data_IF_329218265413
#
_entry.id   IF_329218265413
#
_cell.length_a   1.000
_cell.length_b   1.000
_cell.length_c   1.000
_cell.angle_alpha   90.00
_cell.angle_beta   90.00
_cell.angle_gamma   90.00
#
_symmetry.space_group_name_H-M   'P 1'
#
loop_
_entity.id
_entity.type
_entity.pdbx_description
1 polymer ?
#
# COMPACT_ATOMS: atom_id res chain seq x y z
N UNK A 1 -10.33 26.70 10.92
CA UNK A 1 -10.37 24.95 11.42
C UNK A 1 -8.93 24.65 12.56
N UNK A 2 -9.92 24.14 13.99
CA UNK A 2 -8.76 23.77 14.84
C UNK A 2 -7.67 23.16 14.48
N UNK A 3 -6.35 23.25 14.71
CA UNK A 3 -5.01 23.29 14.26
C UNK A 3 -5.41 21.68 14.28
N UNK A 4 -4.38 20.23 13.73
CA UNK A 4 -4.68 18.81 14.06
C UNK A 4 -3.26 19.09 15.07
N UNK A 5 -3.45 18.74 15.97
CA UNK A 5 -2.33 18.37 17.63
C UNK A 5 -2.14 17.20 17.57
N UNK A 6 -2.35 16.71 16.15
CA UNK A 6 -1.45 14.68 15.89
C UNK A 6 -0.37 14.66 14.92
N UNK A 7 0.04 15.98 13.91
CA UNK A 7 0.68 16.21 12.88
C UNK A 7 2.04 15.46 13.32
N UNK A 8 2.41 15.59 14.43
CA UNK A 8 3.69 15.29 14.93
C UNK A 8 3.55 13.34 14.74
N UNK A 9 2.79 12.12 14.85
CA UNK A 9 2.56 11.00 14.28
C UNK A 9 3.24 10.99 13.10
N UNK A 10 3.48 11.68 11.89
CA UNK A 10 3.68 11.46 10.68
C UNK A 10 4.98 12.10 10.65
N UNK A 11 5.76 12.36 11.40
CA UNK A 11 6.87 13.06 11.28
C UNK A 11 7.97 12.03 10.69
N UNK A 12 8.99 12.41 9.80
CA UNK A 12 9.61 11.66 8.92
C UNK A 12 9.31 10.22 8.03
N UNK A 13 7.69 10.50 8.05
CA UNK A 13 7.10 10.00 6.83
C UNK A 13 8.41 9.87 5.46
N UNK A 14 8.79 9.03 4.60
CA UNK A 14 9.34 9.07 3.34
C UNK A 14 8.13 10.06 2.12
N UNK A 15 9.21 9.96 1.48
CA UNK A 15 8.56 10.92 0.51
C UNK A 15 6.97 10.27 -0.40
N UNK A 16 5.88 10.67 -0.57
CA UNK A 16 4.53 10.15 -1.32
C UNK A 16 4.55 10.37 -2.67
N UNK A 17 4.41 9.29 -3.14
CA UNK A 17 4.14 9.48 -4.70
C UNK A 17 2.76 8.93 -4.68
N UNK A 18 1.52 9.83 -4.85
CA UNK A 18 0.44 9.43 -5.51
C UNK A 18 -0.38 9.33 -6.77
N UNK A 19 -1.21 8.44 -7.12
CA UNK A 19 -0.98 8.04 -8.13
C UNK A 19 -2.86 8.86 -8.29
N UNK A 20 -3.50 9.63 -9.38
CA UNK A 20 -4.27 9.75 -9.92
C UNK A 20 -4.56 9.97 -11.25
N UNK A 21 -6.02 9.63 -11.41
CA UNK A 21 -5.99 10.13 -12.92
C UNK A 21 -6.73 11.52 -13.11
N UNK A 22 -6.40 11.74 -14.28
CA UNK A 22 -6.27 13.59 -14.39
C UNK A 22 -7.93 13.75 -14.17
N UNK A 23 -8.82 13.17 -14.90
CA UNK A 23 -10.16 13.33 -15.44
C UNK A 23 -11.12 13.15 -13.74
N UNK A 24 -10.03 12.50 -13.02
CA UNK A 24 -10.51 12.65 -11.42
C UNK A 24 -10.38 13.82 -10.11
N UNK A 25 -10.56 14.80 -10.38
CA UNK A 25 -9.92 15.84 -9.74
C UNK A 25 -10.67 16.27 -8.45
N UNK A 26 -12.02 15.39 -8.41
CA UNK A 26 -12.40 15.21 -6.87
C UNK A 26 -11.31 14.40 -6.03
N UNK A 27 -10.57 13.69 -5.91
CA UNK A 27 -9.87 12.47 -5.59
C UNK A 27 -8.71 12.87 -5.20
N UNK A 28 -8.07 13.93 -6.30
CA UNK A 28 -7.02 14.59 -6.19
C UNK A 28 -7.17 15.55 -5.56
N UNK A 29 -8.53 16.43 -4.88
CA UNK A 29 -8.33 17.80 -4.05
C UNK A 29 -8.34 16.86 -2.75
N UNK A 30 -9.30 15.38 -2.35
CA UNK A 30 -9.37 15.34 -1.50
C UNK A 30 -7.67 14.60 -0.89
N UNK A 31 -6.75 14.19 -1.82
CA UNK A 31 -5.60 13.90 -1.15
C UNK A 31 -4.77 14.75 -0.83
N UNK A 32 -5.07 16.42 -1.51
CA UNK A 32 -4.18 17.35 -1.27
C UNK A 32 -4.81 17.99 0.41
N UNK A 33 -6.32 18.17 0.23
CA UNK A 33 -6.89 18.19 1.80
C UNK A 33 -6.22 17.67 3.21
N UNK A 34 -5.91 16.18 2.65
CA UNK A 34 -5.69 15.74 3.70
C UNK A 34 -4.08 15.56 3.84
N UNK A 35 -3.26 15.64 2.76
CA UNK A 35 -1.99 16.07 2.96
C UNK A 35 -1.78 17.37 3.73
N UNK A 36 -2.23 18.63 3.27
CA UNK A 36 -2.74 20.00 4.37
C UNK A 36 -2.99 19.62 5.64
N UNK A 37 -4.33 18.76 6.33
CA UNK A 37 -4.57 18.38 7.24
C UNK A 37 -3.34 17.85 8.45
N UNK A 38 -2.58 16.82 7.25
CA UNK A 38 -2.11 16.20 8.14
C UNK A 38 -0.54 16.80 8.06
N UNK A 39 -0.30 18.10 7.82
CA UNK A 39 1.05 18.73 7.54
C UNK A 39 2.46 18.06 6.55
N UNK A 40 1.71 16.90 5.79
CA UNK A 40 2.72 16.60 4.78
C UNK A 40 2.84 17.14 3.66
N UNK A 41 3.79 17.77 3.77
CA UNK A 41 4.87 18.70 2.66
C UNK A 41 5.47 18.14 1.17
N UNK A 42 6.19 16.82 1.82
CA UNK A 42 7.12 15.77 1.10
C UNK A 42 6.15 14.90 0.04
N UNK A 43 5.16 15.42 -1.19
CA UNK A 43 4.28 14.72 -2.03
C UNK A 43 4.78 14.77 -3.32
N UNK A 44 4.09 14.06 -4.36
CA UNK A 44 4.03 14.16 -5.53
C UNK A 44 2.76 13.41 -6.28
N UNK A 45 2.05 14.39 -7.04
CA UNK A 45 1.16 13.41 -7.90
C UNK A 45 1.58 12.85 -9.16
N UNK A 46 0.93 11.66 -9.08
CA UNK A 46 1.52 11.34 -10.68
C UNK A 46 -0.28 11.12 -11.56
N UNK A 47 0.21 11.51 -12.70
CA UNK A 47 -0.47 11.27 -13.71
C UNK A 47 -1.10 9.78 -14.27
N UNK A 48 -1.63 9.07 -13.58
CA UNK A 48 -2.05 7.53 -14.44
C UNK A 48 -2.69 7.19 -15.33
N UNK A 49 -2.39 6.16 -15.64
CA UNK A 49 -2.84 5.53 -17.10
C UNK A 49 -4.35 4.94 -16.77
N UNK A 50 -5.56 6.08 -17.61
CA UNK A 50 -6.61 5.57 -17.93
C UNK A 50 -6.94 4.35 -18.38
N UNK A 51 -7.27 2.85 -17.58
CA UNK A 51 -7.40 2.04 -18.14
C UNK A 51 -9.34 1.49 -18.80
N UNK A 52 -9.81 2.38 -18.26
CA UNK A 52 -11.69 2.46 -18.22
C UNK A 52 -11.62 2.69 -20.01
N UNK A 53 -11.21 3.75 -20.71
CA UNK A 53 -11.60 4.24 -22.30
C UNK A 53 -10.53 3.88 -23.22
N UNK A 54 -9.25 4.01 -22.21
CA UNK A 54 -8.15 3.69 -23.22
C UNK A 54 -7.55 2.32 -23.56
N UNK A 55 -7.35 2.09 -25.00
CA UNK A 55 -6.17 1.08 -25.52
C UNK A 55 -5.15 1.34 -24.94
N UNK A 56 -4.41 0.72 -23.82
CA UNK A 56 -2.96 1.00 -23.68
C UNK A 56 -2.12 0.06 -24.16
N UNK A 57 -2.29 -0.62 -25.46
CA UNK A 57 -1.31 -1.34 -26.11
C UNK A 57 0.01 -0.56 -26.43
N UNK A 58 -0.32 0.92 -26.63
CA UNK A 58 0.71 1.45 -26.95
C UNK A 58 2.04 1.83 -25.41
N UNK A 59 1.33 1.79 -24.62
CA UNK A 59 2.44 1.83 -23.82
C UNK A 59 2.95 0.28 -23.09
N UNK A 60 2.71 -1.21 -23.76
CA UNK A 60 2.03 -2.52 -23.66
C UNK A 60 3.91 -2.51 -24.53
N UNK A 61 4.93 -3.21 -23.83
CA UNK A 61 6.19 -3.77 -24.62
C UNK A 61 6.31 -5.41 -24.63
N UNK A 62 5.80 -6.11 -26.08
CA UNK A 62 5.76 -7.29 -26.21
C UNK A 62 4.44 -7.94 -26.30
N UNK A 63 4.17 -8.86 -25.17
CA UNK A 63 2.71 -9.69 -25.52
C UNK A 63 2.37 -8.73 -24.45
N UNK A 64 0.86 -8.61 -25.41
CA UNK A 64 -0.44 -8.03 -24.39
C UNK A 64 -1.36 -8.77 -23.42
N UNK A 65 -1.06 -8.21 -22.27
CA UNK A 65 -1.67 -9.32 -20.85
C UNK A 65 -3.09 -9.65 -21.17
N UNK A 66 -3.36 -10.55 -22.08
CA UNK A 66 -4.83 -11.25 -22.26
C UNK A 66 -5.67 -11.34 -21.23
N UNK A 67 -5.20 -11.64 -20.03
CA UNK A 67 -5.70 -12.46 -18.74
C UNK A 67 -5.94 -10.93 -17.64
N UNK A 68 -5.37 -9.89 -17.84
CA UNK A 68 -6.23 -8.83 -17.28
C UNK A 68 -6.90 -7.86 -18.24
N UNK A 69 -7.95 -7.09 -17.27
CA UNK A 69 -8.50 -6.06 -17.59
C UNK A 69 -7.75 -4.66 -18.24
N UNK A 70 -8.52 -3.50 -18.62
CA UNK A 70 -8.02 -2.60 -19.25
C UNK A 70 -7.28 -1.69 -17.99
N UNK A 71 -8.73 -1.66 -17.28
CA UNK A 71 -7.97 -1.08 -15.75
C UNK A 71 -7.04 -1.61 -14.94
N UNK A 72 -7.13 -2.96 -14.68
CA UNK A 72 -5.61 -3.79 -14.13
C UNK A 72 -4.53 -3.16 -14.49
N UNK A 73 -4.64 -3.34 -16.64
CA UNK A 73 -3.46 -3.05 -17.15
C UNK A 73 -2.75 -1.10 -16.35
N UNK A 74 -3.70 -0.20 -16.15
CA UNK A 74 -3.70 0.96 -16.46
C UNK A 74 -3.33 1.42 -15.04
N UNK A 75 -4.03 0.48 -14.08
CA UNK A 75 -3.44 0.33 -12.35
C UNK A 75 -1.91 0.09 -12.23
N UNK A 76 -1.25 -1.45 -12.56
CA UNK A 76 -0.28 -1.78 -12.45
C UNK A 76 0.65 -0.88 -13.34
N UNK A 77 0.31 -0.25 -14.54
CA UNK A 77 1.73 0.46 -15.37
C UNK A 77 1.84 2.05 -14.28
N UNK A 78 0.42 2.32 -13.50
CA UNK A 78 0.50 3.50 -13.24
C UNK A 78 1.61 3.31 -12.07
N UNK A 79 1.38 2.50 -11.15
CA UNK A 79 2.52 1.87 -10.22
C UNK A 79 3.22 2.15 -10.12
N UNK A 80 3.95 1.15 -11.30
CA UNK A 80 5.41 1.53 -12.36
C UNK A 80 6.02 2.85 -12.42
N UNK A 81 4.90 3.97 -13.20
CA UNK A 81 5.62 4.77 -13.45
C UNK A 81 6.13 5.75 -12.31
N UNK A 82 5.04 5.81 -10.96
CA UNK A 82 5.54 6.29 -9.99
C UNK A 82 6.59 6.02 -9.21
N UNK A 83 6.77 4.40 -9.08
CA UNK A 83 8.42 3.94 -9.06
C UNK A 83 9.23 4.64 -9.62
N UNK A 84 9.01 4.98 -11.24
CA UNK A 84 10.36 4.88 -12.04
C UNK A 84 10.30 6.39 -11.53
N UNK A 85 9.29 7.35 -11.60
CA UNK A 85 9.05 8.64 -11.26
C UNK A 85 9.94 9.11 -9.93
N UNK A 86 9.77 8.48 -9.04
CA UNK A 86 10.38 8.56 -7.85
C UNK A 86 12.10 8.78 -7.87
N UNK A 87 12.42 7.05 -8.92
CA UNK A 87 13.97 6.89 -9.00
C UNK A 87 14.72 7.87 -9.79
N UNK A 88 14.10 8.65 -10.48
CA UNK A 88 14.11 9.23 -11.29
C UNK A 88 14.97 10.87 -10.93
N UNK A 89 13.77 11.27 -9.66
CA UNK A 89 13.66 12.54 -8.98
C UNK A 89 13.99 12.70 -7.34
N UNK A 90 14.06 11.48 -6.95
CA UNK A 90 14.75 11.33 -4.95
C UNK A 90 15.63 10.63 -5.35
N UNK A 91 16.48 10.75 -3.83
CA UNK A 91 17.73 9.87 -3.89
C UNK A 91 16.98 9.34 -2.41
N UNK A 92 15.87 9.18 -1.75
CA UNK A 92 15.49 8.95 -0.45
C UNK A 92 15.94 7.25 -0.75
N UNK A 93 15.98 6.63 0.24
CA UNK A 93 16.19 5.34 0.40
C UNK A 93 14.69 4.19 0.30
N UNK A 94 14.08 5.01 0.14
CA UNK A 94 12.88 4.32 0.31
C UNK A 94 11.39 5.62 0.05
N UNK A 95 10.32 4.98 -0.60
CA UNK A 95 9.47 5.79 -0.86
C UNK A 95 8.00 5.49 -0.50
N UNK A 96 6.95 5.96 -0.16
CA UNK A 96 5.60 5.18 -0.34
C UNK A 96 4.80 5.71 -1.39
N UNK A 97 3.90 4.59 -1.97
CA UNK A 97 3.53 5.03 -3.07
C UNK A 97 2.31 4.55 -2.89
N UNK A 98 1.01 5.48 -3.43
CA UNK A 98 -0.61 5.71 -3.15
C UNK A 98 -1.23 6.15 -3.87
N UNK A 99 -2.39 5.33 -3.30
CA UNK A 99 -3.54 5.75 -4.52
C UNK A 99 -4.39 6.83 -4.11
N UNK A 100 -5.37 7.10 -4.93
CA UNK A 100 -5.74 8.64 -4.52
C UNK A 100 -7.08 8.67 -3.88
N UNK A 101 -7.23 7.45 -3.23
CA UNK A 101 -8.50 7.11 -2.14
C UNK A 101 -7.64 6.79 -0.81
N UNK A 102 -6.50 7.01 -0.36
CA UNK A 102 -6.06 6.48 0.74
C UNK A 102 -6.89 7.11 1.78
N UNK A 103 -6.99 6.86 2.83
CA UNK A 103 -6.64 7.57 4.29
C UNK A 103 -6.50 7.44 5.01
N UNK A 104 -5.40 8.50 5.86
CA UNK A 104 -4.80 8.43 6.95
C UNK A 104 -5.30 8.27 8.54
N UNK A 105 -7.23 8.34 8.02
CA UNK A 105 -7.94 8.48 9.67
C UNK A 105 -7.59 8.12 10.92
N UNK A 106 -6.69 6.37 10.86
CA UNK A 106 -6.50 6.01 12.08
C UNK A 106 -5.54 6.10 12.19
N UNK A 107 -4.12 6.95 12.33
CA UNK A 107 -3.54 8.11 12.43
C UNK A 107 -3.66 8.76 13.64
N UNK A 108 -5.34 9.17 13.80
CA UNK A 108 -5.76 9.93 15.41
C UNK A 108 -5.88 9.24 15.97
N UNK A 109 -5.94 7.87 16.33
CA UNK A 109 -6.01 6.88 17.35
C UNK A 109 -5.01 6.41 17.57
N UNK A 110 -3.11 6.76 16.58
CA UNK A 110 -1.98 6.05 17.39
C UNK A 110 -1.59 6.61 18.62
N UNK A 111 -1.32 5.45 19.50
CA UNK A 111 -0.59 5.94 20.51
C UNK A 111 0.93 6.26 20.48
N UNK A 112 1.49 5.87 19.42
CA UNK A 112 2.90 6.03 18.61
C UNK A 112 2.84 7.02 17.61
N UNK A 113 4.11 7.16 17.14
CA UNK A 113 4.76 7.43 16.04
C UNK A 113 5.06 7.08 14.89
N UNK A 114 5.23 7.77 13.46
CA UNK A 114 5.40 6.82 12.24
C UNK A 114 7.36 6.40 13.04
N UNK A 115 8.12 7.31 13.01
CA UNK A 115 9.40 7.03 13.78
C UNK A 115 9.76 5.86 14.84
N UNK A 116 9.02 5.52 15.41
CA UNK A 116 8.14 4.21 16.07
C UNK A 116 8.29 3.10 15.61
N UNK A 117 7.30 3.51 14.92
CA UNK A 117 6.66 1.68 13.58
C UNK A 117 7.95 1.47 12.68
N UNK A 118 8.48 2.36 12.38
CA UNK A 118 9.88 2.60 11.38
C UNK A 118 11.02 1.96 11.73
N UNK A 119 11.05 1.99 13.28
CA UNK A 119 12.00 1.26 13.74
C UNK A 119 11.71 -0.07 14.18
N UNK A 120 10.66 -0.46 14.02
CA UNK A 120 10.55 -1.78 14.64
C UNK A 120 10.22 -2.46 13.15
N UNK A 121 9.87 -2.41 12.05
CA UNK A 121 9.81 -2.90 10.31
C UNK A 121 11.53 -4.01 10.51
N UNK A 122 11.16 -5.23 10.49
CA UNK A 122 12.44 -6.06 9.19
C UNK A 122 13.61 -5.25 8.68
N UNK A 123 14.73 -5.90 9.15
CA UNK A 123 15.28 -5.06 8.59
C UNK A 123 15.40 -5.51 6.69
N UNK A 124 15.04 -6.82 6.14
CA UNK A 124 14.88 -7.64 5.35
C UNK A 124 13.65 -7.15 4.51
N UNK A 125 13.01 -6.21 4.69
CA UNK A 125 11.89 -5.61 4.30
C UNK A 125 12.46 -5.25 2.42
N UNK A 126 11.55 -5.52 1.60
CA UNK A 126 11.37 -5.05 0.34
C UNK A 126 10.48 -4.02 0.24
N UNK A 127 9.17 -4.04 0.51
CA UNK A 127 7.79 -3.57 1.01
C UNK A 127 6.95 -4.04 1.92
N UNK A 128 6.61 -2.85 2.83
CA UNK A 128 5.35 -2.59 3.78
C UNK A 128 4.23 -2.37 3.02
N UNK A 129 3.52 -3.31 2.63
CA UNK A 129 2.21 -2.68 2.30
C UNK A 129 1.23 -2.58 3.81
N UNK A 130 0.80 -1.29 3.52
CA UNK A 130 0.17 -0.36 4.79
C UNK A 130 -1.01 -0.11 4.66
N UNK A 131 -2.06 -0.30 3.39
CA UNK A 131 -3.28 -0.70 3.63
C UNK A 131 -3.93 -2.12 2.83
N UNK A 132 -4.65 -2.39 3.80
CA UNK A 132 -5.22 -3.92 3.05
C UNK A 132 -6.38 -4.33 3.19
N UNK A 133 -6.94 -4.81 2.33
CA UNK A 133 -8.32 -5.61 1.72
C UNK A 133 -7.86 -7.07 1.86
N UNK A 134 -8.28 -7.66 2.97
CA UNK A 134 -8.45 -9.09 3.33
C UNK A 134 -9.78 -9.67 3.09
N UNK A 135 -10.34 -11.17 2.47
CA UNK A 135 -10.98 -11.63 1.84
C UNK A 135 -11.18 -12.78 3.14
N UNK A 136 -10.47 -13.21 3.94
CA UNK A 136 -9.98 -13.36 4.86
C UNK A 136 -10.37 -12.93 6.42
N UNK A 137 -9.88 -13.83 7.21
CA UNK A 137 -9.62 -13.14 8.94
C UNK A 137 -8.68 -12.14 9.11
N UNK A 138 -9.29 -11.07 9.19
CA UNK A 138 -8.23 -9.43 9.26
C UNK A 138 -7.40 -9.69 10.71
N UNK A 139 -6.22 -9.81 9.64
CA UNK A 139 -4.56 -9.41 10.69
C UNK A 139 -4.37 -8.02 10.96
N UNK A 140 -4.09 -7.72 12.36
CA UNK A 140 -3.63 -6.62 12.50
C UNK A 140 -2.55 -6.47 13.03
N UNK A 141 -1.82 -6.98 12.29
CA UNK A 141 -0.50 -6.98 13.08
C UNK A 141 0.75 -7.20 11.77
N UNK A 142 1.83 -6.28 12.20
CA UNK A 142 3.03 -6.70 11.16
C UNK A 142 2.99 -8.15 10.77
N UNK A 143 3.50 -8.53 9.77
CA UNK A 143 3.62 -10.02 9.11
C UNK A 143 3.74 -10.13 8.26
N UNK A 144 4.59 -11.04 7.63
CA UNK A 144 5.14 -11.70 6.41
C UNK A 144 3.47 -12.09 5.14
N UNK A 145 3.68 -10.68 4.52
CA UNK A 145 2.13 -10.75 3.42
C UNK A 145 1.84 -12.07 3.06
N UNK A 146 0.18 -12.45 3.45
CA UNK A 146 -0.34 -13.62 2.91
C UNK A 146 -0.75 -12.91 1.76
N UNK A 147 -1.52 -14.56 0.67
CA UNK A 147 -1.73 -13.80 -0.41
C UNK A 147 -3.14 -13.17 -0.85
N UNK A 148 -3.80 -13.44 0.31
CA UNK A 148 -5.04 -12.89 0.55
C UNK A 148 -4.96 -11.29 1.00
N UNK A 149 -3.84 -10.68 1.54
CA UNK A 149 -3.65 -9.62 1.70
C UNK A 149 -3.75 -8.56 0.82
N UNK A 150 -4.99 -7.99 -0.03
CA UNK A 150 -4.59 -7.40 -1.36
C UNK A 150 -4.69 -5.65 -1.12
N UNK A 151 -4.67 -4.78 -2.37
CA UNK A 151 -4.54 -3.59 -2.08
C UNK A 151 -2.87 -2.96 -2.56
N UNK A 152 -2.92 -2.31 -3.23
CA UNK A 152 -2.31 -1.26 -3.85
C UNK A 152 -2.08 0.00 -3.11
N UNK A 153 -3.10 0.31 -2.20
CA UNK A 153 -3.77 1.90 -2.17
C UNK A 153 -3.25 2.63 -1.28
N UNK A 154 -1.76 1.83 -0.53
CA UNK A 154 -0.64 2.33 -0.02
C UNK A 154 0.84 1.22 0.91
N UNK A 155 2.03 1.68 -0.07
CA UNK A 155 2.39 0.74 0.51
C UNK A 155 4.44 1.71 0.24
N UNK A 156 5.04 1.09 1.46
CA UNK A 156 6.30 1.88 1.42
C UNK A 156 6.58 0.87 0.38
N UNK A 157 8.10 1.06 -0.12
CA UNK A 157 9.04 0.49 -0.81
C UNK A 157 10.39 1.13 -0.82
N UNK A 158 11.34 -0.13 -0.75
CA UNK A 158 12.70 0.32 -0.73
C UNK A 158 13.28 0.67 -2.63
N UNK A 159 14.29 1.69 -2.08
CA UNK A 159 15.18 1.71 -3.39
C UNK A 159 15.54 0.41 -4.06
N UNK A 160 16.36 -0.31 -3.71
CA UNK A 160 16.57 -1.78 -3.84
C UNK A 160 15.57 -2.54 -4.68
N UNK A 161 14.26 -2.59 -4.23
CA UNK A 161 13.41 -3.21 -4.62
C UNK A 161 12.72 -2.40 -5.99
N UNK A 162 12.52 -1.70 -5.88
CA UNK A 162 12.23 -0.53 -7.25
C UNK A 162 13.19 -0.46 -8.45
N UNK A 163 14.35 -0.51 -7.86
CA UNK A 163 15.51 -1.22 -9.24
C UNK A 163 15.10 -2.41 -9.91
N UNK A 164 14.85 -3.34 -9.15
CA UNK A 164 14.25 -4.70 -9.60
C UNK A 164 13.45 -4.44 -10.34
N UNK A 165 12.18 -4.06 -9.53
CA UNK A 165 10.84 -3.85 -10.30
C UNK A 165 11.31 -2.75 -12.12
N UNK A 166 11.81 -2.01 -11.91
CA UNK A 166 12.11 -1.30 -13.14
C UNK A 166 13.27 -1.80 -14.24
N UNK A 167 14.32 -2.23 -13.72
CA UNK A 167 14.74 -3.57 -14.56
C UNK A 167 14.05 -4.94 -15.25
N UNK A 168 12.84 -5.15 -14.09
CA UNK A 168 11.99 -6.37 -15.18
C UNK A 168 10.88 -5.33 -16.05
N UNK A 169 10.19 -4.69 -15.42
CA UNK A 169 9.08 -4.10 -16.37
C UNK A 169 9.34 -2.74 -16.90
N UNK A 170 9.69 -2.11 -16.81
CA UNK A 170 10.34 -0.83 -17.67
C UNK A 170 11.09 -1.07 -18.96
N UNK A 171 11.22 -0.12 -19.87
CA UNK A 171 11.38 -0.71 -20.98
C UNK A 171 11.33 1.35 -22.26
N UNK A 172 12.01 1.85 -21.36
CA UNK A 172 12.08 3.30 -21.89
C UNK A 172 10.53 3.56 -21.12
N UNK A 173 9.48 4.15 -21.97
CA UNK A 173 7.97 4.61 -21.39
C UNK A 173 7.22 3.26 -21.73
N UNK A 174 7.80 2.19 -21.87
CA UNK A 174 6.54 0.92 -22.12
C UNK A 174 7.07 0.30 -20.82
N UNK A 175 6.08 -0.46 -20.59
CA UNK A 175 5.63 -1.50 -19.71
C UNK A 175 6.33 -2.97 -20.37
N UNK A 176 6.62 -3.98 -19.65
CA UNK A 176 6.43 -5.52 -20.18
C UNK A 176 5.85 -5.93 -18.91
N UNK A 177 4.65 -6.92 -19.38
CA UNK A 177 4.02 -7.01 -18.26
C UNK A 177 4.12 -8.33 -18.36
N UNK A 178 4.64 -9.36 -19.31
CA UNK A 178 4.48 -10.93 -19.92
C UNK A 178 5.27 -11.57 -18.16
N UNK A 179 6.51 -10.84 -17.82
CA UNK A 179 7.58 -11.62 -17.16
C UNK A 179 7.76 -11.24 -15.43
N UNK A 180 7.84 -12.72 -14.89
CA UNK A 180 7.85 -12.79 -13.40
C UNK A 180 6.89 -12.38 -12.67
N UNK A 181 5.60 -11.87 -12.65
CA UNK A 181 4.46 -11.98 -12.22
C UNK A 181 3.92 -13.13 -11.75
N UNK A 182 3.27 -13.72 -10.82
CA UNK A 182 2.46 -14.91 -10.11
C UNK A 182 1.42 -14.50 -9.44
N UNK A 183 0.30 -14.98 -9.68
CA UNK A 183 -0.33 -16.09 -11.16
C UNK A 183 -0.77 -14.68 -12.18
N UNK A 184 -0.47 -13.26 -11.55
CA UNK A 184 -1.39 -12.30 -12.82
C UNK A 184 0.34 -10.93 -12.81
N UNK A 185 0.12 -10.01 -13.65
CA UNK A 185 0.69 -8.88 -13.58
C UNK A 185 -0.14 -7.93 -13.19
N UNK A 186 -0.76 -7.98 -12.48
CA UNK A 186 -1.71 -7.12 -11.92
C UNK A 186 -0.94 -6.29 -10.56
N UNK A 187 -1.00 -5.19 -10.61
CA UNK A 187 -0.17 -4.61 -9.13
C UNK A 187 0.30 -4.86 -7.93
N UNK A 188 -0.65 -5.70 -7.46
CA UNK A 188 -0.52 -6.73 -5.57
C UNK A 188 0.33 -7.70 -6.27
N UNK A 189 0.23 -8.97 -7.07
CA UNK A 189 0.82 -9.67 -7.60
C UNK A 189 2.76 -9.37 -8.03
N UNK A 190 2.70 -8.00 -9.40
CA UNK A 190 4.03 -7.70 -10.05
C UNK A 190 4.56 -6.83 -8.13
N UNK A 191 4.03 -6.47 -7.45
CA UNK A 191 5.26 -5.07 -6.69
C UNK A 191 5.15 -6.34 -5.82
N UNK A 192 4.16 -6.96 -4.72
CA UNK A 192 4.39 -8.06 -3.80
C UNK A 192 5.26 -8.97 -3.85
N UNK A 193 4.76 -10.02 -4.57
CA UNK A 193 5.17 -11.14 -4.81
C UNK A 193 6.98 -11.46 -5.25
N UNK A 194 7.08 -10.19 -5.87
CA UNK A 194 8.46 -10.44 -6.33
C UNK A 194 9.62 -9.90 -5.30
N UNK A 195 9.65 -9.33 -3.82
CA UNK A 195 10.12 -9.47 -2.93
C UNK A 195 9.82 -10.03 -1.76
N UNK A 196 10.29 -9.29 -0.55
CA UNK A 196 9.92 -9.42 0.92
C UNK A 196 9.00 -8.62 1.51
N UNK A 197 7.66 -9.10 1.24
CA UNK A 197 6.60 -7.95 1.80
C UNK A 197 6.58 -8.42 3.17
N UNK A 198 6.28 -7.30 3.78
CA UNK A 198 5.37 -7.16 5.40
C UNK A 198 3.97 -6.81 4.58
N UNK A 199 3.02 -6.86 5.90
CA UNK A 199 1.78 -6.49 5.56
C UNK A 199 1.30 -5.96 7.33
N UNK A 200 0.38 -4.48 7.11
CA UNK A 200 0.01 -4.68 8.24
C UNK A 200 -1.30 -3.36 7.77
N UNK A 201 -2.31 -2.85 7.99
CA UNK A 201 -3.51 -2.27 7.94
C UNK A 201 -3.48 -0.77 8.55
N UNK A 202 -1.94 -0.03 8.52
CA UNK A 202 -1.80 1.32 9.13
C UNK A 202 -3.27 2.04 9.03
N UNK A 203 -3.38 1.92 7.45
CA UNK A 203 -4.30 2.92 7.09
C UNK A 203 -4.98 1.93 6.29
N UNK A 204 -6.44 3.29 5.82
CA UNK A 204 -7.49 3.24 4.98
C UNK A 204 -7.50 3.27 3.99
N UNK A 205 -8.16 2.70 2.90
CA UNK A 205 -8.73 3.66 1.79
C UNK A 205 -9.91 4.09 1.86
N UNK A 206 -10.62 5.35 1.30
CA UNK A 206 -11.50 6.12 1.63
C UNK A 206 -12.96 4.78 0.11
N UNK A 207 -13.98 4.43 0.87
CA UNK A 207 -14.97 3.72 0.63
C UNK A 207 -15.97 4.65 -0.41
N UNK A 208 -16.30 5.43 0.26
CA UNK A 208 -17.38 6.25 -0.60
C UNK A 208 -17.01 7.50 -1.75
N UNK A 209 -15.47 6.74 -2.40
CA UNK A 209 -15.15 7.11 -3.51
C UNK A 209 -15.03 6.12 -4.44
N UNK A 210 -15.57 5.18 -4.17
CA UNK A 210 -15.87 3.68 -4.86
C UNK A 210 -14.34 2.73 -4.96
N UNK A 211 -14.59 1.83 -6.04
CA UNK A 211 -13.83 1.53 -6.72
C UNK A 211 -14.00 1.38 -8.39
N UNK A 212 -12.71 2.10 -8.93
CA UNK A 212 -13.08 1.93 -10.47
C UNK A 212 -12.41 0.92 -11.65
N UNK A 213 -11.74 -0.14 -10.56
CA UNK A 213 -11.43 -1.65 -11.16
C UNK A 213 -12.53 -2.50 -11.10
N UNK A 214 -12.92 -2.78 -9.87
CA UNK A 214 -13.91 -3.84 -9.29
C UNK A 214 -14.84 -2.96 -8.02
N UNK A 215 -15.82 -2.17 -8.78
CA UNK A 215 -16.55 -1.97 -8.23
C UNK A 215 -18.16 -2.68 -7.21
N UNK A 216 -17.84 -3.95 -7.62
CA UNK A 216 -18.54 -4.68 -6.94
C UNK A 216 -18.26 -5.80 -5.91
N UNK A 217 -17.05 -5.22 -5.22
CA UNK A 217 -16.33 -5.54 -4.43
C UNK A 217 -16.33 -4.84 -3.17
N UNK A 218 -16.81 -3.27 -3.18
CA UNK A 218 -16.94 -2.11 -2.42
C UNK A 218 -17.95 -2.53 -1.41
N UNK A 219 -18.82 -3.55 -1.70
CA UNK A 219 -20.12 -3.27 -0.79
C UNK A 219 -19.76 -5.07 0.46
N UNK A 220 -18.98 -5.72 -0.64
CA UNK A 220 -18.53 -7.32 -0.03
C UNK A 220 -17.67 -7.34 1.03
N UNK A 221 -16.92 -6.94 -0.14
CA UNK A 221 -15.34 -6.81 1.20
C UNK A 221 -14.88 -5.34 1.71
N UNK A 222 -15.17 -4.45 0.76
CA UNK A 222 -13.56 -3.58 1.12
C UNK A 222 -14.75 -2.61 2.53
N UNK A 223 -15.80 -3.02 2.52
CA UNK A 223 -16.41 -2.11 3.58
C UNK A 223 -16.36 -2.83 5.17
N UNK A 224 -16.43 -4.25 4.80
CA UNK A 224 -16.41 -4.89 6.35
C UNK A 224 -15.05 -4.86 6.67
N UNK A 225 -14.03 -4.74 5.79
CA UNK A 225 -12.73 -4.31 6.33
C UNK A 225 -12.40 -3.34 6.73
N UNK A 226 -12.84 -2.39 6.53
CA UNK A 226 -12.75 -0.56 6.66
C UNK A 226 -12.99 -0.69 8.15
N UNK A 227 -14.39 -0.89 8.24
CA UNK A 227 -14.99 -1.00 9.73
C UNK A 227 -14.22 -1.59 10.26
N UNK A 228 -13.64 -2.79 10.34
CA UNK A 228 -12.78 -3.76 10.88
C UNK A 228 -11.50 -2.96 11.71
N UNK A 229 -11.02 -2.56 10.69
CA UNK A 229 -9.43 -1.67 10.88
C UNK A 229 -10.00 -0.61 12.06
N UNK A 230 -10.80 0.20 10.93
CA UNK A 230 -11.22 1.57 11.98
C UNK A 230 -11.36 1.22 13.02
N UNK A 231 -12.55 0.48 13.33
CA UNK A 231 -12.43 0.07 15.42
C UNK A 231 -12.22 -0.27 15.71
N UNK A 232 -11.39 -0.86 15.52
CA UNK A 232 -9.91 -1.54 15.87
C UNK A 232 -8.77 -0.35 15.85
N UNK A 233 -8.31 0.11 14.99
CA UNK A 233 -7.78 1.45 15.73
C UNK A 233 -8.22 2.29 16.92
N UNK A 234 -9.78 2.58 16.60
CA UNK A 234 -9.86 3.51 17.71
C UNK A 234 -10.59 2.96 19.25
N UNK A 235 -10.52 1.44 19.49
CA UNK A 235 -10.60 0.77 20.67
C UNK A 235 -9.25 0.14 21.18
N UNK A 236 -8.09 0.53 20.43
CA UNK A 236 -7.19 -0.31 20.74
C UNK A 236 -5.72 0.60 20.70
N UNK A 237 -5.93 1.51 19.27
CA UNK A 237 -4.19 1.99 19.10
C UNK A 237 -3.74 3.28 20.12
N UNK A 238 -4.39 4.13 21.26
CA UNK A 238 -4.13 4.86 22.02
C UNK A 238 -3.36 4.08 23.11
N UNK A 239 -3.36 2.88 23.32
CA UNK A 239 -2.36 2.44 24.41
C UNK A 239 -1.97 1.00 23.71
N UNK A 240 -1.73 1.14 22.53
CA UNK A 240 -1.19 -0.31 21.69
C UNK A 240 0.23 -0.25 21.74
N UNK A 241 0.78 -1.31 22.32
CA UNK A 241 2.35 -1.76 22.54
C UNK A 241 2.69 -2.39 21.04
N UNK A 242 4.22 -1.09 20.33
CA UNK A 242 4.41 -1.96 19.37
C UNK A 242 4.80 -2.44 19.03
N UNK A 243 5.26 -3.67 20.20
CA UNK A 243 5.74 -4.99 19.96
C UNK A 243 4.88 -6.06 19.77
N UNK A 244 3.94 -5.64 21.10
CA UNK A 244 2.93 -6.57 20.03
C UNK A 244 2.15 -6.92 19.13
N UNK A 245 2.81 -6.11 18.16
CA UNK A 245 2.22 -6.31 16.86
C UNK A 245 2.90 -6.49 16.05
N UNK A 246 4.20 -7.21 16.11
CA UNK A 246 5.10 -7.53 15.38
C UNK A 246 4.87 -9.61 15.73
N UNK A 247 4.51 -9.69 14.58
CA UNK A 247 4.50 -11.62 13.86
C UNK A 247 5.87 -11.67 13.67
N UNK A 248 6.64 -11.07 13.65
CA UNK A 248 8.29 -11.18 13.55
C UNK A 248 8.77 -11.17 14.09
N UNK A 249 9.87 -12.04 14.92
CA UNK A 249 11.35 -11.36 15.78
C UNK A 249 12.42 -11.00 15.04
N UNK A 250 12.76 -10.18 15.12
CA UNK A 250 13.72 -9.29 14.67
C UNK A 250 15.25 -9.87 14.76
N UNK A 251 15.26 -10.46 15.66
CA UNK A 251 16.62 -11.08 16.56
C UNK A 251 16.55 -12.68 15.72
N UNK A 252 15.59 -13.42 15.58
CA UNK A 252 15.25 -15.13 15.22
C UNK A 252 15.09 -15.26 14.21
N UNK A 253 14.91 -13.89 13.05
CA UNK A 253 13.90 -13.93 12.09
C UNK A 253 13.26 -15.05 11.48
N UNK A 254 12.22 -15.54 12.19
CA UNK A 254 11.24 -16.32 12.49
C UNK A 254 9.77 -15.14 12.88
N UNK A 255 9.01 -15.95 12.37
CA UNK A 255 7.63 -15.73 13.08
C UNK A 255 7.33 -16.97 14.32
N UNK A 256 7.36 -15.80 15.10
CA UNK A 256 6.99 -16.14 16.64
C UNK A 256 5.61 -17.06 16.29
N UNK A 257 5.38 -18.22 15.96
CA UNK A 257 4.31 -18.85 16.16
C UNK A 257 4.05 -19.33 17.48
N UNK A 258 2.44 -18.74 18.04
CA UNK A 258 2.17 -18.78 19.35
C UNK A 258 2.07 -20.67 19.58
N UNK A 259 2.88 -21.04 20.10
CA UNK A 259 2.53 -22.62 20.16
C UNK A 259 1.01 -22.46 21.13
N UNK A 260 -0.13 -22.97 20.36
CA UNK A 260 -1.08 -23.13 21.31
C UNK A 260 -0.73 -24.39 22.31
N UNK A 261 -1.10 -24.41 23.59
CA UNK A 261 -0.75 -25.25 24.38
C UNK A 261 -1.65 -26.06 24.11
N UNK A 262 -1.52 -27.86 24.13
CA UNK A 262 -3.32 -28.21 24.20
C UNK A 262 -3.62 -28.14 25.05
N UNK A 263 -4.97 -28.45 25.01
CA UNK A 263 -5.46 -28.45 26.50
C UNK A 263 -5.23 -29.39 27.40
N UNK A 264 -4.99 -28.54 28.51
CA UNK A 264 -4.24 -29.68 30.07
C UNK A 264 -6.14 -30.67 29.33
N UNK A 265 -5.66 -32.05 29.65
CA UNK A 265 -7.04 -32.85 30.11
C UNK A 265 -6.53 -33.24 31.67
N UNK A 266 -8.00 -32.26 32.25
CA UNK A 266 -8.02 -32.64 33.69
C UNK A 266 -8.96 -33.71 34.10
#
# INVERSE_FOLDING_TARGET
MDKNKSTYKLEGLPPIYYINIDDQPERKEYMEEQFKYWEIEDYTRISAYDGRDDDLSDIIKGRYPENMSSGEIGCTTSHLKAIKHWMETSNSPCAIIAEDDLSLQPVRSWGFTWKDFYAKIPYDYDVVQLAVICTGALHIRLHKRFVNDFSTAAYMITRHHAEKLIKFHCRGDKYKLDQGAKPRAVADDLIYNSGNTYSIPLWLYRIQLGSSIHPEHVDLIHKGNYDGILNYWQQNGPDIDLNSMMDYDPYLGRITEQVQQPPQEG
#
